data_IF_242981090466
#
_entry.id   IF_242981090466
#
_cell.length_a   1.000
_cell.length_b   1.000
_cell.length_c   1.000
_cell.angle_alpha   90.00
_cell.angle_beta   90.00
_cell.angle_gamma   90.00
#
_symmetry.space_group_name_H-M   'P 1'
#
loop_
_entity.id
_entity.type
_entity.pdbx_description
1 polymer ?
#
# COMPACT_ATOMS: atom_id res chain seq x y z
N UNK A 1 30.03 -5.00 26.95
CA UNK A 1 29.88 -5.79 26.26
C UNK A 1 30.15 -7.32 26.98
N UNK A 2 28.80 -8.21 26.40
CA UNK A 2 28.67 -9.80 27.26
C UNK A 2 30.27 -10.42 26.13
N UNK A 3 30.73 -11.45 27.12
CA UNK A 3 31.90 -11.85 26.59
C UNK A 3 31.72 -12.37 25.10
N UNK A 4 30.21 -13.16 24.88
CA UNK A 4 30.60 -13.93 23.81
C UNK A 4 30.23 -12.96 22.64
N UNK A 5 30.11 -11.60 22.99
CA UNK A 5 29.19 -10.55 21.74
C UNK A 5 30.77 -9.95 21.46
N UNK A 6 32.05 -9.68 22.66
CA UNK A 6 33.28 -9.19 22.15
C UNK A 6 33.97 -10.69 21.25
N UNK A 7 33.43 -11.91 21.25
CA UNK A 7 34.30 -13.03 20.97
C UNK A 7 34.01 -12.77 19.44
N UNK A 8 32.40 -12.62 19.59
CA UNK A 8 31.94 -12.29 17.65
C UNK A 8 32.42 -10.95 17.11
N UNK A 9 32.36 -10.17 17.87
CA UNK A 9 33.43 -9.01 16.90
C UNK A 9 34.61 -9.16 16.61
N UNK A 10 35.60 -9.88 17.68
CA UNK A 10 37.34 -10.35 17.28
C UNK A 10 36.87 -11.01 15.84
N UNK A 11 36.07 -12.36 16.04
CA UNK A 11 36.26 -13.59 15.15
C UNK A 11 35.69 -12.86 13.80
N UNK A 12 34.81 -11.61 13.28
CA UNK A 12 34.06 -11.26 12.66
C UNK A 12 35.06 -10.34 12.14
N UNK A 13 36.34 -9.85 12.49
CA UNK A 13 37.27 -9.13 12.02
C UNK A 13 38.28 -10.27 11.55
N UNK A 14 38.50 -11.29 11.84
CA UNK A 14 39.41 -12.13 11.28
C UNK A 14 39.29 -12.24 9.95
N UNK A 15 40.61 -12.56 9.05
CA UNK A 15 40.58 -13.21 7.43
C UNK A 15 39.25 -14.98 7.30
N UNK A 16 38.60 -14.86 6.46
CA UNK A 16 37.66 -15.82 6.14
C UNK A 16 38.03 -17.17 6.68
N UNK A 17 38.90 -17.47 6.15
CA UNK A 17 39.86 -18.65 6.45
C UNK A 17 39.86 -19.03 8.31
N UNK A 18 39.85 -18.00 8.65
CA UNK A 18 40.63 -17.90 10.18
C UNK A 18 39.31 -17.80 10.94
N UNK A 19 38.01 -18.33 10.75
CA UNK A 19 36.85 -17.37 11.54
C UNK A 19 36.55 -18.92 12.44
N UNK A 20 36.41 -18.67 13.61
CA UNK A 20 35.26 -20.30 14.08
C UNK A 20 34.13 -19.70 13.36
N UNK A 21 33.19 -21.18 13.06
CA UNK A 21 32.07 -20.91 13.13
C UNK A 21 31.08 -20.98 14.67
N UNK A 22 29.72 -20.75 13.68
CA UNK A 22 28.55 -20.25 14.83
C UNK A 22 28.71 -21.79 16.13
N UNK A 23 29.04 -22.82 15.45
CA UNK A 23 29.19 -24.17 16.35
C UNK A 23 30.62 -24.11 17.63
N UNK A 24 31.68 -23.75 16.90
CA UNK A 24 32.61 -23.60 17.67
C UNK A 24 32.55 -22.42 18.84
N UNK A 25 31.99 -21.34 18.36
CA UNK A 25 31.91 -20.30 19.49
C UNK A 25 30.53 -20.82 20.44
N UNK A 26 29.70 -21.60 19.88
CA UNK A 26 28.64 -22.14 20.57
C UNK A 26 29.30 -23.27 22.29
N UNK A 27 30.46 -24.23 21.40
CA UNK A 27 31.22 -24.86 22.48
C UNK A 27 31.73 -23.82 23.17
N UNK A 28 32.65 -23.26 22.86
CA UNK A 28 33.31 -21.98 23.48
C UNK A 28 32.55 -20.85 24.83
N UNK A 29 31.51 -20.62 24.37
CA UNK A 29 30.96 -20.09 25.39
C UNK A 29 30.02 -20.91 26.05
N UNK A 30 29.70 -22.21 26.09
CA UNK A 30 28.47 -23.35 26.66
C UNK A 30 27.46 -22.47 26.49
N UNK A 31 26.93 -22.50 24.99
CA UNK A 31 26.02 -22.14 24.89
C UNK A 31 25.58 -23.02 23.32
N UNK A 32 24.10 -22.23 23.19
CA UNK A 32 23.47 -22.86 21.53
C UNK A 32 23.96 -22.28 20.36
N UNK A 33 24.29 -22.74 19.11
CA UNK A 33 24.81 -22.25 17.79
C UNK A 33 23.06 -20.75 18.01
N UNK A 34 22.03 -20.92 17.95
CA UNK A 34 21.01 -19.90 17.72
C UNK A 34 21.12 -19.47 18.51
N UNK A 35 21.69 -19.05 20.08
CA UNK A 35 22.20 -17.96 20.60
C UNK A 35 22.76 -17.34 19.67
N UNK A 36 24.45 -17.79 19.82
CA UNK A 36 25.53 -17.62 18.21
C UNK A 36 25.10 -16.54 17.46
N UNK A 37 24.14 -16.99 16.70
CA UNK A 37 23.66 -16.48 15.66
C UNK A 37 22.61 -15.32 15.96
N UNK A 38 21.96 -15.31 17.17
CA UNK A 38 21.18 -14.37 17.77
C UNK A 38 21.71 -12.67 17.81
N UNK A 39 22.85 -13.32 18.91
CA UNK A 39 23.79 -11.90 19.08
C UNK A 39 24.69 -11.44 18.04
N UNK A 40 25.17 -12.61 17.18
CA UNK A 40 25.92 -11.68 15.75
C UNK A 40 24.76 -11.05 14.98
N UNK A 41 23.30 -11.36 14.95
CA UNK A 41 22.44 -10.56 14.29
C UNK A 41 22.33 -9.39 14.92
N UNK A 42 22.37 -9.17 16.16
CA UNK A 42 21.84 -8.39 17.07
C UNK A 42 23.18 -6.96 16.45
N UNK A 43 24.34 -7.61 16.68
CA UNK A 43 25.88 -6.97 16.59
C UNK A 43 25.88 -6.12 15.37
N UNK A 44 24.92 -6.73 14.07
CA UNK A 44 25.19 -6.38 12.66
C UNK A 44 24.45 -5.42 12.74
N UNK A 45 23.18 -5.26 13.89
CA UNK A 45 22.29 -4.62 13.45
C UNK A 45 23.13 -2.75 13.65
N UNK A 46 23.61 -2.88 14.93
CA UNK A 46 24.50 -2.49 16.04
C UNK A 46 25.51 -1.51 14.96
N UNK A 47 25.87 -2.48 14.32
CA UNK A 47 27.18 -1.64 12.92
C UNK A 47 26.86 -1.39 12.10
N UNK A 48 25.47 -1.24 11.48
CA UNK A 48 25.02 -1.02 9.89
C UNK A 48 24.79 0.29 10.26
N UNK A 49 25.28 1.56 10.71
CA UNK A 49 24.92 2.57 11.03
C UNK A 49 23.66 3.24 10.51
N UNK A 50 23.23 1.88 10.57
CA UNK A 50 21.35 2.58 10.51
C UNK A 50 21.02 3.34 11.73
N UNK A 51 20.77 4.23 11.84
CA UNK A 51 20.37 5.47 13.33
C UNK A 51 19.46 4.01 14.10
N UNK A 52 19.87 4.41 15.54
CA UNK A 52 19.01 3.95 16.31
C UNK A 52 17.39 4.61 16.25
N UNK A 53 16.77 3.57 15.55
CA UNK A 53 15.26 3.89 15.55
C UNK A 53 14.52 4.16 16.85
N UNK A 54 15.45 3.66 17.90
CA UNK A 54 15.41 3.66 19.56
C UNK A 54 15.09 4.78 20.21
N UNK A 55 15.84 5.93 19.40
CA UNK A 55 16.10 7.34 20.18
C UNK A 55 15.47 8.20 19.64
N UNK A 56 14.29 9.12 19.66
CA UNK A 56 14.03 10.79 19.37
C UNK A 56 13.87 11.29 18.40
N UNK A 57 14.81 10.84 17.62
CA UNK A 57 14.72 11.66 16.24
C UNK A 57 13.67 10.93 15.44
N UNK A 58 12.51 10.03 15.43
CA UNK A 58 11.63 9.74 14.65
C UNK A 58 10.30 10.05 14.86
N UNK A 59 10.28 10.58 16.39
CA UNK A 59 9.21 10.95 16.70
C UNK A 59 8.91 12.10 17.24
N UNK A 60 10.41 12.83 16.42
CA UNK A 60 9.96 14.41 17.12
C UNK A 60 9.48 15.47 16.00
N UNK A 61 8.81 15.17 14.69
CA UNK A 61 8.65 15.72 13.41
C UNK A 61 7.15 15.11 13.42
N UNK A 62 7.18 13.61 14.03
CA UNK A 62 5.80 13.28 13.91
C UNK A 62 4.60 13.74 14.82
N UNK A 63 3.59 14.33 14.25
CA UNK A 63 2.33 14.55 15.18
C UNK A 63 2.23 13.53 16.09
N UNK A 64 1.86 13.43 17.07
CA UNK A 64 1.82 12.31 18.03
C UNK A 64 0.45 11.71 18.00
N UNK A 65 -0.38 12.53 17.14
CA UNK A 65 -1.77 11.96 17.15
C UNK A 65 -1.90 10.79 16.46
N UNK A 66 -0.74 9.89 16.14
CA UNK A 66 -0.94 8.68 14.89
C UNK A 66 -0.87 7.54 15.51
N UNK A 67 -0.56 7.39 17.12
CA UNK A 67 -0.04 6.23 17.78
C UNK A 67 -0.99 5.52 18.55
N UNK A 68 -2.08 4.72 18.14
CA UNK A 68 -2.90 4.43 18.99
C UNK A 68 -2.38 2.92 19.87
N UNK A 69 -2.76 3.01 21.06
CA UNK A 69 -2.26 1.71 21.91
C UNK A 69 -1.68 0.83 21.33
N UNK A 70 -0.20 0.42 21.60
CA UNK A 70 -0.36 -1.03 21.69
C UNK A 70 1.50 -0.86 22.73
N UNK A 71 1.57 -1.16 23.48
CA UNK A 71 2.46 -1.04 24.77
C UNK A 71 3.78 -1.81 23.80
N UNK A 72 4.71 -1.53 23.54
CA UNK A 72 5.72 -1.83 22.99
C UNK A 72 6.56 -1.77 24.12
N UNK A 73 7.09 -3.68 24.36
CA UNK A 73 8.42 -3.93 25.62
C UNK A 73 9.44 -3.43 25.00
N UNK A 74 10.35 -2.42 25.19
CA UNK A 74 11.69 -2.04 25.14
C UNK A 74 12.91 -2.64 25.89
N UNK A 75 13.75 -3.17 25.14
CA UNK A 75 14.90 -3.80 26.18
C UNK A 75 15.87 -2.68 26.61
N UNK A 76 16.06 -1.89 27.19
CA UNK A 76 17.42 -1.37 27.57
C UNK A 76 18.70 -1.80 27.74
N UNK A 77 19.81 -1.15 27.40
CA UNK A 77 20.89 -1.73 27.06
C UNK A 77 21.54 -2.36 28.61
N UNK A 78 20.96 -2.15 29.91
CA UNK A 78 21.29 -2.55 31.02
C UNK A 78 21.19 -4.25 30.63
N UNK A 79 19.69 -4.68 29.82
CA UNK A 79 19.58 -5.71 30.21
C UNK A 79 17.92 -5.79 30.85
N UNK A 80 17.09 -4.72 31.06
CA UNK A 80 15.97 -4.62 31.90
C UNK A 80 15.21 -4.37 30.63
N UNK A 81 13.73 -4.63 30.82
CA UNK A 81 12.98 -4.28 30.07
C UNK A 81 11.69 -3.00 30.27
N UNK A 82 11.68 -1.76 29.72
CA UNK A 82 10.74 -0.98 29.93
C UNK A 82 9.66 -1.39 28.91
N UNK A 83 8.49 -1.63 29.66
CA UNK A 83 7.05 -1.43 29.09
C UNK A 83 6.79 0.12 28.75
N UNK A 84 6.83 0.66 27.79
CA UNK A 84 6.24 2.16 27.53
C UNK A 84 5.09 2.12 27.07
N UNK A 85 4.27 1.79 27.82
CA UNK A 85 2.85 1.96 27.58
C UNK A 85 2.54 3.61 27.15
N UNK A 86 2.29 3.69 26.23
CA UNK A 86 1.94 4.92 25.54
C UNK A 86 0.39 4.86 25.96
N UNK A 87 0.25 5.94 27.25
CA UNK A 87 -1.12 6.29 27.24
C UNK A 87 -1.33 6.91 25.79
N UNK A 88 -2.53 6.99 25.14
CA UNK A 88 -3.74 7.85 24.30
C UNK A 88 -3.40 9.05 25.13
N UNK A 89 -2.53 9.91 25.00
CA UNK A 89 -2.74 11.30 24.44
C UNK A 89 -4.51 11.55 24.54
N UNK A 90 -5.00 12.04 24.77
CA UNK A 90 -6.07 12.04 24.17
C UNK A 90 -5.90 13.12 23.15
N UNK A 91 -5.65 12.13 21.85
CA UNK A 91 -5.70 12.37 20.58
C UNK A 91 -7.83 12.33 20.18
N UNK A 92 -8.19 13.44 20.51
CA UNK A 92 -8.93 13.62 19.66
C UNK A 92 -8.54 13.49 18.26
N UNK A 93 -8.55 12.47 17.79
CA UNK A 93 -8.38 12.07 16.25
C UNK A 93 -9.70 13.15 16.13
N UNK A 94 -9.45 14.44 15.48
CA UNK A 94 -10.13 14.93 14.49
C UNK A 94 -11.04 13.47 13.64
N UNK A 95 -12.28 13.09 14.23
CA UNK A 95 -12.51 11.65 13.40
C UNK A 95 -12.55 12.21 11.90
N UNK A 96 -11.73 11.35 11.68
CA UNK A 96 -11.65 11.16 10.00
C UNK A 96 -13.38 11.13 9.47
N UNK A 97 -13.25 12.55 8.90
CA UNK A 97 -14.76 12.80 8.99
C UNK A 97 -15.25 11.42 8.35
N UNK A 98 -16.24 10.58 8.49
CA UNK A 98 -16.46 9.55 7.34
C UNK A 98 -16.82 9.82 6.53
N UNK A 99 -16.49 9.59 4.87
CA UNK A 99 -17.17 10.32 3.87
C UNK A 99 -18.73 9.29 3.74
N UNK A 100 -19.22 9.78 2.93
CA UNK A 100 -20.46 8.53 2.57
C UNK A 100 -20.44 8.74 1.29
N UNK A 101 -21.59 7.94 0.52
CA UNK A 101 -22.03 8.44 -0.70
C UNK A 101 -22.09 9.39 -1.40
N UNK A 102 -23.19 10.06 -0.26
CA UNK A 102 -23.37 11.79 -0.57
C UNK A 102 -22.57 12.47 -0.81
N UNK A 103 -21.40 12.60 0.30
CA UNK A 103 -20.11 13.07 -0.18
C UNK A 103 -19.35 13.29 -1.13
N UNK A 104 -19.32 12.03 -2.08
CA UNK A 104 -18.59 11.62 -2.95
C UNK A 104 -19.85 12.27 -4.23
N UNK A 105 -20.70 11.97 -4.44
CA UNK A 105 -21.63 12.31 -5.45
C UNK A 105 -21.80 13.75 -6.34
N UNK A 106 -21.49 14.43 -5.10
CA UNK A 106 -21.52 16.19 -6.08
C UNK A 106 -19.69 16.01 -7.29
N UNK A 107 -18.56 15.56 -6.44
CA UNK A 107 -17.55 15.40 -7.01
C UNK A 107 -17.39 14.46 -8.84
N UNK A 108 -18.51 13.39 -8.74
CA UNK A 108 -19.09 12.64 -9.81
C UNK A 108 -20.40 13.75 -10.90
N UNK A 109 -20.56 14.50 -10.23
CA UNK A 109 -21.53 15.61 -10.56
C UNK A 109 -21.71 16.58 -12.03
N UNK A 110 -19.53 17.00 -11.91
CA UNK A 110 -19.15 17.65 -12.56
C UNK A 110 -19.05 17.53 -13.99
N UNK A 111 -19.86 17.88 -14.90
CA UNK A 111 -20.24 17.24 -16.36
C UNK A 111 -18.76 17.60 -17.15
N UNK A 112 -18.86 16.22 -17.66
CA UNK A 112 -17.21 16.05 -18.52
C UNK A 112 -18.05 15.98 -19.91
N UNK A 113 -17.53 16.75 -20.67
CA UNK A 113 -17.59 16.46 -22.40
C UNK A 113 -16.68 16.04 -22.90
N UNK A 114 -16.75 15.11 -23.23
CA UNK A 114 -16.12 13.81 -24.24
C UNK A 114 -15.21 14.49 -25.43
N UNK A 115 -13.83 14.36 -25.70
CA UNK A 115 -13.61 15.41 -26.75
C UNK A 115 -14.21 14.83 -28.21
N UNK A 116 -14.37 15.82 -28.70
CA UNK A 116 -15.32 14.98 -30.27
C UNK A 116 -13.98 14.26 -31.05
N UNK A 117 -14.10 13.07 -31.24
CA UNK A 117 -13.44 11.95 -32.15
C UNK A 117 -13.97 12.33 -33.60
N UNK A 118 -12.89 12.52 -34.39
CA UNK A 118 -13.39 12.54 -36.08
C UNK A 118 -13.66 11.28 -36.72
N UNK A 119 -14.36 11.28 -37.53
CA UNK A 119 -14.82 9.98 -38.16
C UNK A 119 -13.92 9.46 -39.12
N UNK A 120 -12.81 9.84 -39.00
CA UNK A 120 -11.31 9.70 -39.80
C UNK A 120 -10.63 8.19 -39.62
N UNK A 121 -10.18 7.60 -40.98
CA UNK A 121 -9.38 6.80 -40.79
C UNK A 121 -8.42 6.08 -39.14
N UNK A 122 -9.15 4.97 -38.78
CA UNK A 122 -8.02 4.47 -37.94
C UNK A 122 -6.67 4.12 -37.83
N UNK A 123 -6.03 4.73 -36.77
CA UNK A 123 -4.92 4.44 -36.17
C UNK A 123 -4.54 2.95 -35.53
N UNK A 124 -3.28 1.90 -36.44
CA UNK A 124 -3.41 1.31 -35.93
C UNK A 124 -2.50 0.91 -34.71
N UNK A 125 -1.82 1.55 -34.05
CA UNK A 125 -1.40 1.47 -33.26
C UNK A 125 -2.37 1.54 -31.65
N UNK A 126 -2.27 0.64 -30.71
CA UNK A 126 -2.88 0.34 -29.58
C UNK A 126 -2.41 0.78 -28.19
N UNK A 127 -3.10 2.11 -27.90
CA UNK A 127 -2.65 2.74 -26.60
C UNK A 127 -3.17 1.75 -26.05
N UNK A 128 -2.23 1.95 -24.25
CA UNK A 128 -2.73 1.36 -23.20
C UNK A 128 -2.67 2.28 -21.76
N UNK A 129 -4.12 2.18 -21.21
CA UNK A 129 -4.26 2.74 -20.12
C UNK A 129 -4.46 2.28 -19.22
N UNK A 130 -3.32 2.42 -18.02
CA UNK A 130 -2.53 1.64 -17.07
C UNK A 130 -3.19 2.48 -15.86
N UNK A 131 -4.84 1.52 -15.07
CA UNK A 131 -5.28 2.68 -13.53
C UNK A 131 -4.53 1.88 -12.80
N UNK A 132 -3.87 2.31 -11.49
CA UNK A 132 -2.88 1.18 -10.76
C UNK A 132 -3.32 2.40 -9.12
N UNK A 133 -3.67 1.49 -8.07
CA UNK A 133 -3.20 2.09 -6.78
C UNK A 133 -4.14 2.76 -6.53
N UNK A 134 -5.06 3.50 -6.94
CA UNK A 134 -6.00 4.42 -6.45
C UNK A 134 -6.29 3.87 -4.62
N UNK A 135 -6.05 2.69 -4.37
CA UNK A 135 -6.70 2.93 -2.78
C UNK A 135 -7.34 3.62 -2.56
N UNK A 136 -8.52 3.98 -3.52
CA UNK A 136 -10.02 4.42 -2.42
C UNK A 136 -10.14 4.00 -1.34
N UNK A 137 -10.58 5.01 -0.47
CA UNK A 137 -10.60 4.43 1.11
C UNK A 137 -9.59 5.29 1.79
N UNK A 138 -8.55 5.28 1.35
CA UNK A 138 -6.98 5.41 2.14
C UNK A 138 -7.51 7.21 2.53
N UNK A 139 -7.11 7.59 3.66
CA UNK A 139 -6.19 8.94 4.03
C UNK A 139 -5.09 8.54 4.53
N UNK A 140 -4.44 9.37 4.18
CA UNK A 140 -2.97 9.65 3.84
C UNK A 140 -2.60 11.25 4.25
N UNK A 141 -1.03 11.76 4.44
CA UNK A 141 -0.44 12.96 4.27
C UNK A 141 -0.91 13.74 2.66
N UNK A 142 -1.58 13.21 1.66
CA UNK A 142 -1.60 13.99 0.68
C UNK A 142 -3.68 14.13 0.55
N UNK A 143 -4.36 13.81 1.48
CA UNK A 143 -5.77 13.99 1.55
C UNK A 143 -6.32 12.52 1.62
N UNK A 144 -7.55 12.34 1.67
CA UNK A 144 -8.32 11.65 1.79
C UNK A 144 -9.15 10.49 -0.06
N UNK A 145 -10.17 10.12 0.17
CA UNK A 145 -10.77 9.50 -0.57
C UNK A 145 -11.02 10.60 -1.90
N UNK A 146 -11.87 11.71 -1.43
CA UNK A 146 -11.92 12.59 -2.05
C UNK A 146 -11.57 13.34 -3.04
N UNK A 147 -10.06 13.62 -2.27
CA UNK A 147 -8.63 14.05 -3.20
C UNK A 147 -8.76 13.38 -4.38
N UNK A 148 -8.24 12.04 -3.94
CA UNK A 148 -7.95 10.85 -4.84
C UNK A 148 -9.18 10.59 -6.07
N UNK A 149 -10.29 10.65 -5.88
CA UNK A 149 -11.52 10.69 -6.95
C UNK A 149 -11.11 11.68 -7.95
N UNK A 150 -11.33 13.40 -7.45
CA UNK A 150 -10.87 14.50 -8.03
C UNK A 150 -9.51 14.35 -8.88
N UNK A 151 -8.36 13.65 -8.42
CA UNK A 151 -7.16 13.48 -8.82
C UNK A 151 -7.30 12.34 -9.97
N UNK A 152 -7.87 11.38 -10.09
CA UNK A 152 -8.02 10.14 -10.66
C UNK A 152 -8.88 10.67 -11.70
N UNK A 153 -10.02 11.50 -11.63
CA UNK A 153 -11.24 12.20 -12.91
C UNK A 153 -10.54 13.16 -13.92
N UNK A 154 -9.30 14.26 -13.23
CA UNK A 154 -8.79 15.14 -13.82
C UNK A 154 -7.58 14.01 -14.71
N UNK A 155 -6.93 13.13 -13.98
CA UNK A 155 -6.01 12.31 -15.17
C UNK A 155 -6.86 11.51 -16.24
N UNK A 156 -8.15 11.28 -16.00
CA UNK A 156 -8.83 10.30 -16.51
C UNK A 156 -9.35 11.04 -17.63
N UNK A 157 -9.19 12.45 -17.80
CA UNK A 157 -9.72 13.56 -18.79
C UNK A 157 -8.66 14.26 -19.64
N UNK A 158 -7.42 13.82 -18.94
CA UNK A 158 -6.13 14.52 -19.61
C UNK A 158 -5.57 13.27 -20.24
N UNK A 159 -5.83 12.50 -20.01
CA UNK A 159 -5.64 10.90 -20.91
C UNK A 159 -6.64 10.76 -21.96
N UNK A 160 -7.97 11.37 -22.06
CA UNK A 160 -8.85 11.37 -23.05
C UNK A 160 -8.75 12.87 -23.72
N UNK A 161 -8.13 13.78 -23.29
CA UNK A 161 -7.87 14.74 -24.17
C UNK A 161 -6.69 14.41 -25.12
N UNK A 162 -5.50 13.40 -24.71
CA UNK A 162 -4.51 13.34 -25.20
C UNK A 162 -4.74 12.47 -26.05
N UNK A 163 -5.11 11.30 -26.14
CA UNK A 163 -5.47 10.36 -26.97
C UNK A 163 -6.68 10.87 -27.79
N UNK A 164 -7.41 12.01 -27.85
CA UNK A 164 -8.25 12.67 -28.40
C UNK A 164 -7.45 13.02 -30.14
N UNK A 165 -7.85 12.78 -31.18
CA UNK A 165 -7.42 13.65 -32.29
C UNK A 165 -7.64 13.62 -33.32
N UNK A 166 -7.39 13.92 -34.59
CA UNK A 166 -7.86 13.39 -36.05
C UNK A 166 -8.38 11.84 -36.21
N UNK A 167 -7.82 11.35 -35.97
CA UNK A 167 -7.97 9.51 -36.18
C UNK A 167 -8.28 9.19 -35.02
N UNK A 168 -9.80 8.17 -34.98
CA UNK A 168 -9.44 7.35 -33.87
C UNK A 168 -8.51 6.02 -33.66
N UNK A 169 -8.54 5.56 -32.93
CA UNK A 169 -7.64 4.36 -32.67
C UNK A 169 -8.58 3.48 -33.16
N UNK A 170 -7.99 2.31 -33.51
CA UNK A 170 -8.47 0.68 -34.14
C UNK A 170 -9.03 0.26 -32.63
N UNK A 171 -8.02 0.33 -31.75
CA UNK A 171 -8.52 -0.21 -30.52
C UNK A 171 -7.51 0.71 -29.43
N UNK A 172 -8.44 0.65 -27.65
CA UNK A 172 -7.86 1.03 -26.92
C UNK A 172 -7.92 0.54 -25.74
N UNK A 173 -6.81 -0.33 -24.78
CA UNK A 173 -7.21 -1.21 -23.98
C UNK A 173 -6.73 0.02 -22.78
N UNK A 174 -7.45 -0.56 -21.63
CA UNK A 174 -7.71 0.01 -20.27
C UNK A 174 -7.53 -1.13 -19.33
N UNK A 175 -6.19 -1.28 -18.72
CA UNK A 175 -6.13 -2.10 -17.74
C UNK A 175 -5.91 -1.74 -16.08
N UNK A 176 -6.77 -2.42 -15.75
CA UNK A 176 -6.82 -2.43 -14.02
C UNK A 176 -5.27 -3.14 -13.64
N UNK A 177 -4.49 -2.36 -12.80
CA UNK A 177 -3.29 -3.03 -12.68
C UNK A 177 -3.38 -3.59 -10.92
N UNK A 178 -4.52 -3.53 -10.79
CA UNK A 178 -4.81 -3.47 -9.68
C UNK A 178 -4.86 -2.03 -8.42
N UNK A 179 -5.42 -2.79 -7.03
CA UNK A 179 -4.66 -2.39 -5.79
C UNK A 179 -6.20 -0.41 -5.76
N UNK A 180 -6.68 -1.00 -6.64
CA UNK A 180 -8.12 0.15 -6.82
C UNK A 180 -8.88 0.25 -5.05
N UNK A 181 -9.37 -0.23 -4.39
CA UNK A 181 -9.90 -0.71 -2.99
C UNK A 181 -8.55 -0.46 -2.04
N UNK A 182 -8.62 0.51 -1.01
CA UNK A 182 -7.75 0.30 -0.01
C UNK A 182 -8.35 -1.15 0.53
N UNK A 183 -9.46 -1.32 1.12
CA UNK A 183 -9.80 -2.86 1.70
C UNK A 183 -9.59 -2.21 2.89
N UNK A 184 -9.62 -3.66 4.02
CA UNK A 184 -9.67 -3.97 5.36
C UNK A 184 -8.68 -4.85 6.20
N UNK A 185 -8.14 -5.37 5.09
CA UNK A 185 -7.33 -7.00 5.43
C UNK A 185 -5.65 -7.05 5.65
N UNK A 186 -5.09 -5.87 5.07
CA UNK A 186 -3.69 -6.11 4.28
C UNK A 186 -2.71 -5.47 5.78
N UNK A 187 -3.03 -4.53 6.40
CA UNK A 187 -2.54 -4.22 7.60
C UNK A 187 -3.53 -3.93 9.13
N UNK A 188 -3.53 -3.94 10.21
CA UNK A 188 -4.37 -3.95 11.10
C UNK A 188 -4.87 -2.38 11.16
N UNK A 189 -4.03 -1.28 10.64
CA UNK A 189 -4.37 -0.18 10.90
C UNK A 189 -5.34 0.58 9.79
N UNK A 190 -5.38 -0.58 8.72
CA UNK A 190 -6.57 0.12 7.50
C UNK A 190 -8.07 0.61 7.88
N UNK A 191 -8.27 -0.43 8.83
CA UNK A 191 -9.64 0.39 9.58
C UNK A 191 -9.65 1.34 10.13
N UNK A 192 -8.07 2.20 10.58
CA UNK A 192 -8.60 3.35 11.23
C UNK A 192 -8.38 4.67 10.23
N UNK A 193 -7.69 3.91 9.26
CA UNK A 193 -7.07 5.25 7.95
C UNK A 193 -7.98 5.31 7.24
N UNK A 194 -9.17 4.30 6.92
CA UNK A 194 -9.76 4.31 6.05
C UNK A 194 -11.41 5.26 6.25
N UNK A 195 -11.43 6.04 5.10
CA UNK A 195 -12.24 7.00 5.16
C UNK A 195 -13.70 6.66 4.79
N UNK A 196 -13.85 5.59 3.73
CA UNK A 196 -14.83 5.13 3.55
C UNK A 196 -14.83 3.94 4.08
N UNK A 197 -16.21 3.00 3.65
CA UNK A 197 -17.03 1.71 3.74
C UNK A 197 -16.52 0.86 2.25
N UNK A 198 -16.57 -0.54 2.87
CA UNK A 198 -15.87 -1.07 1.50
C UNK A 198 -16.53 -1.07 0.63
N UNK A 199 -18.52 -1.17 0.81
CA UNK A 199 -19.23 -0.97 -0.33
C UNK A 199 -18.67 0.30 -0.66
N UNK A 200 -18.91 1.75 -0.37
CA UNK A 200 -18.58 2.92 -0.48
C UNK A 200 -17.27 2.65 -1.65
N UNK A 201 -16.14 2.40 -1.24
CA UNK A 201 -14.97 2.11 -1.73
C UNK A 201 -14.95 1.41 -3.50
N UNK A 202 -15.88 0.27 -3.33
CA UNK A 202 -16.45 -0.67 -4.34
C UNK A 202 -17.05 0.31 -5.18
N UNK A 203 -17.75 1.07 -4.60
CA UNK A 203 -19.08 1.65 -5.87
C UNK A 203 -18.05 3.01 -6.11
N UNK A 204 -17.54 3.28 -5.50
CA UNK A 204 -16.57 4.79 -5.88
C UNK A 204 -15.87 4.22 -7.35
N UNK A 205 -15.07 3.07 -7.32
CA UNK A 205 -14.00 2.67 -7.95
C UNK A 205 -14.79 2.23 -9.47
N UNK A 206 -16.36 1.46 -8.95
CA UNK A 206 -16.86 1.21 -10.47
C UNK A 206 -17.30 2.32 -11.37
N UNK A 207 -17.32 3.64 -10.16
CA UNK A 207 -18.09 4.90 -10.63
C UNK A 207 -16.97 5.44 -11.76
N UNK A 208 -15.26 5.55 -11.30
CA UNK A 208 -14.32 5.85 -11.32
C UNK A 208 -14.27 5.13 -13.06
N UNK A 209 -13.70 3.72 -13.04
CA UNK A 209 -13.66 2.57 -14.20
C UNK A 209 -15.33 2.84 -15.37
N UNK A 210 -16.10 3.22 -15.36
CA UNK A 210 -17.19 3.31 -15.99
C UNK A 210 -17.18 4.64 -16.68
N UNK A 211 -16.52 5.78 -15.59
CA UNK A 211 -15.78 6.91 -16.30
C UNK A 211 -14.91 7.11 -17.24
N UNK A 212 -14.15 6.39 -17.04
CA UNK A 212 -13.15 5.94 -18.02
C UNK A 212 -13.68 5.20 -19.24
N UNK A 213 -14.48 4.37 -18.75
CA UNK A 213 -15.12 3.73 -20.60
C UNK A 213 -15.58 4.38 -21.13
N UNK A 214 -16.63 5.72 -20.50
CA UNK A 214 -17.14 6.66 -21.30
C UNK A 214 -16.30 7.38 -21.87
N UNK A 215 -15.34 8.17 -21.43
CA UNK A 215 -14.33 8.64 -21.96
C UNK A 215 -13.78 8.44 -22.92
N UNK A 216 -13.07 6.80 -22.87
CA UNK A 216 -12.43 6.66 -24.29
C UNK A 216 -13.04 5.59 -25.36
N UNK A 217 -13.75 5.26 -25.15
CA UNK A 217 -14.77 4.42 -26.02
C UNK A 217 -15.56 5.27 -27.65
N UNK A 218 -15.54 6.87 -27.07
CA UNK A 218 -15.60 7.58 -28.49
C UNK A 218 -14.33 7.67 -29.04
N UNK A 219 -13.66 7.12 -28.51
CA UNK A 219 -12.30 7.48 -29.34
C UNK A 219 -11.75 6.49 -29.84
N UNK A 220 -12.04 5.21 -30.30
CA UNK A 220 -11.61 4.35 -30.70
C UNK A 220 -12.80 3.30 -31.35
N UNK A 221 -12.54 2.06 -32.36
CA UNK A 221 -13.34 1.17 -32.63
C UNK A 221 -13.92 0.27 -31.72
N UNK A 222 -12.64 -0.20 -31.11
CA UNK A 222 -12.65 -1.13 -30.08
C UNK A 222 -11.99 -0.88 -28.66
N UNK A 223 -12.54 -1.10 -27.45
CA UNK A 223 -12.42 -1.11 -26.35
C UNK A 223 -12.37 -2.23 -25.96
N UNK A 224 -10.78 -2.72 -24.94
CA UNK A 224 -11.01 -3.63 -24.44
C UNK A 224 -10.59 -3.34 -23.04
N UNK A 225 -11.10 -3.79 -21.86
CA UNK A 225 -10.75 -3.48 -20.58
C UNK A 225 -10.24 -5.02 -20.09
N UNK A 226 -9.03 -4.73 -19.27
CA UNK A 226 -8.87 -6.13 -18.69
C UNK A 226 -8.26 -6.08 -17.52
N UNK A 227 -8.52 -6.48 -16.30
CA UNK A 227 -8.20 -6.69 -14.85
C UNK A 227 -7.16 -7.61 -14.01
N UNK A 228 -5.89 -7.59 -13.20
CA UNK A 228 -5.49 -8.50 -12.63
C UNK A 228 -6.10 -8.35 -11.03
N UNK A 229 -5.67 -9.71 -10.35
CA UNK A 229 -6.59 -9.39 -8.85
C UNK A 229 -5.19 -8.80 -8.29
N UNK A 230 -5.39 -8.46 -6.93
CA UNK A 230 -5.05 -7.65 -6.18
C UNK A 230 -4.40 -8.06 -4.88
N UNK A 231 -3.60 -7.52 -3.62
CA UNK A 231 -3.69 -7.84 -2.54
C UNK A 231 -4.63 -6.69 -1.71
N UNK A 232 -5.17 -5.82 -1.91
CA UNK A 232 -5.85 -4.63 -1.24
C UNK A 232 -7.41 -4.96 -1.84
N UNK A 233 -7.44 -5.49 -3.25
CA UNK A 233 -9.23 -5.86 -3.57
C UNK A 233 -8.84 -7.22 -3.24
N UNK A 234 -8.29 -8.07 -2.82
CA UNK A 234 -8.46 -9.78 -2.74
C UNK A 234 -9.61 -9.89 -1.11
N UNK A 235 -10.33 -10.93 -1.45
CA UNK A 235 -10.94 -11.47 -0.61
C UNK A 235 -10.73 -12.68 0.36
N UNK A 236 -10.18 -11.97 1.45
CA UNK A 236 -9.30 -12.82 2.56
C UNK A 236 -10.51 -13.47 3.55
N UNK A 237 -9.89 -15.00 3.90
CA UNK A 237 -10.72 -15.72 4.53
C UNK A 237 -9.52 -16.44 5.46
N UNK A 238 -9.74 -16.01 6.84
CA UNK A 238 -9.30 -16.67 8.50
C UNK A 238 -8.93 -15.80 8.90
N UNK A 239 -8.33 -15.93 10.11
CA UNK A 239 -8.70 -14.85 11.17
C UNK A 239 -6.84 -13.89 10.96
N UNK A 240 -6.74 -12.45 10.61
CA UNK A 240 -5.58 -12.14 10.88
C UNK A 240 -4.58 -11.88 10.34
N UNK A 241 -3.47 -12.42 10.80
CA UNK A 241 -2.16 -12.96 9.98
C UNK A 241 -2.03 -14.10 9.19
N UNK A 242 -3.03 -15.25 9.26
CA UNK A 242 -3.14 -15.91 8.82
C UNK A 242 -4.18 -16.02 7.82
N UNK A 243 -4.74 -15.01 7.54
CA UNK A 243 -5.67 -14.61 6.41
C UNK A 243 -5.21 -15.06 5.23
N UNK A 244 -5.83 -15.46 3.90
CA UNK A 244 -5.34 -16.23 2.88
C UNK A 244 -6.15 -15.42 1.69
N UNK A 245 -6.14 -14.84 0.48
CA UNK A 245 -6.51 -14.98 -0.46
C UNK A 245 -7.49 -16.22 -0.81
N UNK A 246 -8.60 -16.29 -1.44
CA UNK A 246 -9.12 -17.43 -1.09
C UNK A 246 -9.09 -18.58 -2.73
N UNK A 247 -9.23 -17.47 -3.54
CA UNK A 247 -8.85 -17.81 -5.16
C UNK A 247 -8.56 -16.17 -5.69
N UNK A 248 -8.09 -16.37 -7.02
CA UNK A 248 -7.35 -15.07 -7.76
C UNK A 248 -8.58 -14.31 -8.26
N UNK A 249 -10.18 -14.88 -8.58
CA UNK A 249 -10.95 -14.45 -8.25
C UNK A 249 -11.93 -14.03 -7.50
N UNK A 250 -11.77 -14.16 -6.53
CA UNK A 250 -12.31 -13.53 -5.26
C UNK A 250 -11.39 -12.43 -4.96
N UNK A 251 -11.93 -11.38 -5.81
CA UNK A 251 -11.23 -10.04 -5.79
C UNK A 251 -12.05 -9.20 -6.05
N UNK A 252 -12.06 -7.49 -5.42
CA UNK A 252 -12.95 -6.81 -5.21
C UNK A 252 -13.00 -6.23 -6.47
N UNK A 253 -11.67 -5.68 -7.75
CA UNK A 253 -11.03 -5.23 -8.69
C UNK A 253 -11.55 -5.82 -9.84
N UNK A 254 -11.58 -7.75 -9.81
CA UNK A 254 -12.14 -8.47 -10.50
C UNK A 254 -13.62 -8.08 -10.24
N UNK A 255 -14.27 -8.41 -9.49
CA UNK A 255 -15.78 -7.92 -9.48
C UNK A 255 -16.41 -6.73 -10.21
N UNK A 256 -15.43 -5.46 -9.87
CA UNK A 256 -15.83 -4.27 -11.00
C UNK A 256 -15.70 -4.67 -12.16
N UNK A 257 -14.90 -5.31 -12.45
CA UNK A 257 -14.42 -5.34 -13.64
C UNK A 257 -15.31 -5.78 -14.96
N UNK A 258 -16.00 -7.09 -13.94
CA UNK A 258 -17.33 -7.53 -14.21
C UNK A 258 -18.25 -7.05 -14.63
N UNK A 259 -18.72 -6.02 -13.91
CA UNK A 259 -19.64 -5.03 -13.93
C UNK A 259 -20.14 -3.99 -14.66
N UNK A 260 -19.01 -3.76 -15.50
CA UNK A 260 -18.73 -2.75 -16.36
C UNK A 260 -18.36 -3.39 -18.18
N UNK A 261 -18.32 -4.81 -18.03
CA UNK A 261 -18.84 -5.15 -19.13
C UNK A 261 -19.99 -4.93 -19.72
#
# INVERSE_FOLDING_TARGET
>A
MNPLDEAIVANDLLPEKDRKTNIDLAEEFHTSEASVRRHRRALKRKGSGKPDLTKDAFFEDLPIESITKRGKTIRLADGSYEKVEYKPGTIEMAEAKRLSWDDLEPVFAEPYIPPASALAEAREETPIVCLADFQVGKVAQGGGTEDTVRLVRRALHDIAHHLAGPKRWKRIVVADVGDSTEGFWNVASQAQTNDLSLTDQIRTVQRLYAEAVKLLAPLCDSLVYVAVPSNHCAVRVGPGKNSRANAPDDDFGIMISKNIE
#
